data_IF_052118957462
#
_entry.id   IF_052118957462
#
_cell.length_a   1.000
_cell.length_b   1.000
_cell.length_c   1.000
_cell.angle_alpha   90.00
_cell.angle_beta   90.00
_cell.angle_gamma   90.00
#
_symmetry.space_group_name_H-M   'P 1'
#
loop_
_entity.id
_entity.type
_entity.pdbx_description
1 polymer ?
#
# COMPACT_ATOMS: atom_id res chain seq x y z
N UNK A 1 -10.97 12.57 6.69
CA UNK A 1 -12.56 12.17 5.72
C UNK A 1 -12.84 13.39 5.15
N UNK A 2 -12.92 14.42 5.31
CA UNK A 2 -13.99 15.28 4.43
C UNK A 2 -13.57 16.06 3.79
N UNK A 3 -12.33 16.09 3.23
CA UNK A 3 -11.23 15.97 1.90
C UNK A 3 -11.45 14.98 0.72
N UNK A 4 -11.93 13.78 1.20
CA UNK A 4 -11.76 12.66 0.42
C UNK A 4 -13.55 12.75 0.56
N UNK A 5 -14.60 13.05 1.05
CA UNK A 5 -15.86 12.86 1.02
C UNK A 5 -16.21 14.09 0.30
N UNK A 6 -15.47 15.26 -0.41
CA UNK A 6 -15.90 16.57 -0.92
C UNK A 6 -15.25 15.67 -2.41
N UNK A 7 -14.23 15.16 -2.28
CA UNK A 7 -13.86 15.35 -3.68
C UNK A 7 -13.65 13.81 -4.43
N UNK A 8 -14.32 12.57 -3.84
CA UNK A 8 -14.62 11.23 -4.33
C UNK A 8 -16.49 11.43 -5.03
N UNK A 9 -16.60 11.13 -6.36
CA UNK A 9 -18.03 10.78 -7.25
C UNK A 9 -18.51 9.80 -6.46
N UNK A 10 -18.08 8.63 -6.09
CA UNK A 10 -18.60 7.46 -5.77
C UNK A 10 -18.63 7.60 -4.10
N UNK A 11 -19.19 7.33 -3.11
CA UNK A 11 -19.34 7.86 -1.91
C UNK A 11 -19.09 5.87 -1.02
N UNK A 12 -19.79 5.11 -2.38
CA UNK A 12 -19.41 3.53 -1.33
C UNK A 12 -18.80 2.88 -2.41
N UNK A 13 -17.89 1.93 -1.60
CA UNK A 13 -17.01 0.75 -2.33
C UNK A 13 -18.03 0.21 -3.21
N UNK A 14 -19.23 -0.77 -2.83
CA UNK A 14 -20.19 -1.58 -4.05
C UNK A 14 -21.29 -0.91 -5.20
N UNK A 15 -20.72 0.55 -5.01
CA UNK A 15 -21.19 1.32 -6.44
C UNK A 15 -19.89 1.64 -7.14
N UNK A 16 -18.54 1.21 -7.60
CA UNK A 16 -18.10 1.26 -8.00
C UNK A 16 -17.77 0.31 -9.38
N UNK A 17 -17.63 0.75 -10.09
CA UNK A 17 -17.74 -0.02 -11.51
C UNK A 17 -16.55 -0.97 -11.92
N UNK A 18 -15.31 -0.59 -10.92
CA UNK A 18 -14.14 -1.57 -11.12
C UNK A 18 -14.22 -2.04 -9.71
N UNK A 19 -14.49 -3.26 -9.19
CA UNK A 19 -14.03 -3.44 -7.50
C UNK A 19 -13.03 -2.78 -6.78
N UNK A 20 -13.08 -2.52 -5.93
CA UNK A 20 -11.79 -2.21 -4.98
C UNK A 20 -12.39 -2.99 -3.41
N UNK A 21 -10.85 -3.32 -3.03
CA UNK A 21 -10.71 -3.82 -1.94
C UNK A 21 -9.86 -3.21 -1.01
N UNK A 22 -10.14 -2.57 0.20
CA UNK A 22 -9.34 -1.83 1.06
C UNK A 22 -8.72 -2.29 1.93
N UNK A 23 -7.41 -2.73 2.77
CA UNK A 23 -7.07 -3.50 3.62
C UNK A 23 -7.22 -2.52 5.24
N UNK A 24 -6.90 -2.54 6.29
CA UNK A 24 -6.74 -2.23 7.31
C UNK A 24 -6.72 -2.80 8.28
N UNK A 25 -5.93 -3.03 9.44
CA UNK A 25 -5.96 -3.78 10.27
C UNK A 25 -7.23 -3.38 11.89
N UNK A 26 -7.48 -4.06 12.43
CA UNK A 26 -8.77 -3.90 12.73
C UNK A 26 -7.77 -3.69 14.43
N UNK A 27 -7.64 -2.81 15.18
CA UNK A 27 -6.65 -2.97 15.93
C UNK A 27 -7.19 -3.16 17.43
N UNK A 28 -8.40 -3.73 17.54
CA UNK A 28 -9.41 -3.84 18.77
C UNK A 28 -9.21 -5.64 18.93
N UNK A 29 -9.00 -6.02 17.82
CA UNK A 29 -9.20 -7.46 17.76
C UNK A 29 -7.83 -7.96 17.10
N UNK A 30 -6.93 -6.86 16.22
CA UNK A 30 -5.60 -7.60 16.42
C UNK A 30 -5.60 -8.49 14.70
N UNK A 31 -6.45 -7.97 13.97
CA UNK A 31 -6.58 -8.92 12.58
C UNK A 31 -6.50 -8.52 11.39
N UNK A 32 -6.44 -8.78 10.29
CA UNK A 32 -6.07 -7.95 9.02
C UNK A 32 -8.00 -7.99 8.48
N UNK A 33 -8.69 -6.67 7.80
CA UNK A 33 -9.87 -6.72 7.59
C UNK A 33 -9.52 -6.19 5.99
N UNK A 34 -10.71 -6.88 5.13
CA UNK A 34 -10.57 -6.37 4.05
C UNK A 34 -12.00 -5.97 3.53
N UNK A 35 -11.97 -4.19 3.10
CA UNK A 35 -13.16 -3.87 3.23
C UNK A 35 -13.71 -3.51 1.95
N UNK A 36 -14.72 -4.37 1.05
CA UNK A 36 -15.36 -4.31 0.02
C UNK A 36 -16.93 -3.89 0.31
N UNK A 37 -17.08 -3.16 0.83
CA UNK A 37 -18.25 -1.91 1.27
C UNK A 37 -18.76 -1.30 1.93
N UNK A 38 -19.01 -0.41 1.96
CA UNK A 38 -19.03 0.62 3.17
C UNK A 38 -18.70 2.06 2.44
N UNK A 39 -18.66 3.30 3.35
CA UNK A 39 -18.04 4.36 2.92
C UNK A 39 -16.94 4.60 3.12
N UNK A 40 -16.57 4.72 1.68
CA UNK A 40 -14.96 5.02 0.81
C UNK A 40 -14.25 5.89 1.54
N UNK A 41 -14.30 6.88 1.88
CA UNK A 41 -13.77 8.35 2.45
C UNK A 41 -13.09 7.52 4.13
N UNK A 42 -14.37 6.81 5.00
CA UNK A 42 -13.54 6.26 5.99
C UNK A 42 -12.61 4.89 5.75
N UNK A 43 -13.17 3.87 5.01
CA UNK A 43 -11.94 3.15 4.83
C UNK A 43 -10.90 3.41 4.09
N UNK A 44 -10.74 4.14 3.23
CA UNK A 44 -9.72 4.95 2.99
C UNK A 44 -8.49 5.64 3.97
N UNK A 45 -9.22 6.31 5.23
CA UNK A 45 -9.04 6.78 6.27
C UNK A 45 -8.04 5.99 6.96
N UNK A 46 -9.03 4.47 7.14
CA UNK A 46 -8.35 3.70 8.21
C UNK A 46 -7.32 3.26 7.59
N UNK A 47 -7.32 2.93 6.17
CA UNK A 47 -6.22 2.26 5.45
C UNK A 47 -4.41 3.07 4.79
N UNK A 48 -5.21 4.42 5.78
CA UNK A 48 -3.98 5.25 5.46
C UNK A 48 -3.59 5.44 6.90
N UNK A 49 -4.15 5.38 8.13
CA UNK A 49 -4.23 5.57 9.23
C UNK A 49 -3.02 4.97 9.78
N UNK A 50 -1.62 5.77 9.70
CA UNK A 50 0.01 5.19 10.20
C UNK A 50 0.01 5.36 11.69
N UNK A 51 -0.26 4.20 12.29
CA UNK A 51 0.06 4.10 14.02
C UNK A 51 1.34 4.92 14.46
N UNK A 52 1.13 5.79 15.59
CA UNK A 52 2.19 6.92 16.22
C UNK A 52 1.74 8.06 15.70
N UNK A 53 1.49 8.37 13.65
CA UNK A 53 0.79 9.11 13.53
C UNK A 53 -0.06 10.35 13.42
N UNK A 54 -0.98 9.14 13.46
CA UNK A 54 -2.34 9.58 13.14
C UNK A 54 -3.27 8.23 14.89
N UNK A 55 -4.42 8.89 15.33
CA UNK A 55 -5.44 8.42 16.17
C UNK A 55 -6.58 7.30 15.25
N UNK A 56 -6.01 6.38 15.61
CA UNK A 56 -7.06 5.47 15.09
C UNK A 56 -8.58 5.92 14.32
N UNK A 57 -9.27 5.37 12.84
CA UNK A 57 -9.76 5.41 12.94
C UNK A 57 -11.31 4.39 13.51
N UNK A 58 -12.55 4.97 14.43
CA UNK A 58 -13.45 4.43 14.50
C UNK A 58 -14.41 4.27 13.26
N UNK A 59 -14.64 2.84 13.09
CA UNK A 59 -16.21 2.63 12.07
C UNK A 59 -16.56 1.45 12.81
N UNK A 60 -18.01 1.77 13.42
CA UNK A 60 -18.87 1.09 13.81
C UNK A 60 -18.56 0.93 15.20
N UNK A 61 -17.96 1.23 16.07
CA UNK A 61 -17.10 1.35 17.19
C UNK A 61 -16.14 0.54 17.09
N UNK A 62 -15.43 -0.06 16.36
CA UNK A 62 -13.76 -0.91 16.14
C UNK A 62 -13.20 0.24 15.51
N UNK A 63 -11.99 0.37 16.01
CA UNK A 63 -10.68 0.90 15.84
C UNK A 63 -9.69 0.55 14.91
N UNK A 64 -9.55 1.39 13.97
CA UNK A 64 -8.86 0.33 12.14
C UNK A 64 -7.51 1.42 12.00
N UNK A 65 -6.64 1.21 11.91
CA UNK A 65 -5.24 1.54 11.36
C UNK A 65 -4.87 1.01 10.50
N UNK A 66 -3.75 1.81 9.90
CA UNK A 66 -3.51 1.16 8.29
C UNK A 66 -3.04 -0.61 8.11
N UNK A 67 -3.72 -1.18 7.12
CA UNK A 67 -3.51 -2.30 6.79
C UNK A 67 -1.95 -2.86 6.61
N UNK A 68 -1.24 -2.10 6.18
CA UNK A 68 0.69 -2.36 6.33
C UNK A 68 1.07 -2.86 7.56
N UNK A 69 0.49 -2.33 8.87
CA UNK A 69 0.76 -2.79 9.85
C UNK A 69 0.80 -4.80 9.69
N UNK A 70 -0.15 -5.24 9.44
CA UNK A 70 -0.48 -6.55 9.25
C UNK A 70 -0.11 -7.28 7.91
N UNK A 71 -0.07 -6.66 6.73
CA UNK A 71 0.01 -6.87 5.25
C UNK A 71 0.33 -6.25 4.16
N UNK A 72 1.09 -5.49 4.55
CA UNK A 72 1.91 -4.00 3.25
C UNK A 72 1.73 -4.15 2.00
N UNK A 73 1.20 -5.57 1.17
CA UNK A 73 1.46 -5.83 0.13
C UNK A 73 0.80 -6.88 -0.02
N UNK A 74 -1.02 -6.99 -0.04
CA UNK A 74 -2.01 -7.60 -0.19
C UNK A 74 -2.28 -8.16 -1.28
N UNK A 75 -1.61 -9.45 -2.44
CA UNK A 75 -1.54 -9.90 -3.07
C UNK A 75 -2.12 -10.95 -2.97
N UNK A 76 -2.31 -11.72 -1.74
CA UNK A 76 -3.13 -13.19 -1.11
C UNK A 76 -4.42 -12.86 -1.42
N UNK A 77 -5.07 -11.18 -0.99
CA UNK A 77 -6.15 -11.01 -1.07
C UNK A 77 -6.29 -10.79 -2.65
N UNK A 78 -5.82 -10.74 -3.56
CA UNK A 78 -6.91 -11.36 -4.78
C UNK A 78 -6.54 -12.36 -5.37
N UNK A 79 -5.39 -13.01 -4.88
CA UNK A 79 -4.86 -14.40 -5.53
C UNK A 79 -6.32 -15.25 -5.68
N UNK A 80 -7.04 -14.96 -4.51
CA UNK A 80 -8.25 -15.85 -4.56
C UNK A 80 -9.27 -15.95 -5.54
N UNK A 81 -9.35 -14.44 -6.65
CA UNK A 81 -10.48 -14.44 -7.19
C UNK A 81 -9.84 -13.67 -8.27
N UNK A 82 -8.49 -13.50 -8.64
CA UNK A 82 -8.05 -13.36 -9.84
C UNK A 82 -7.12 -14.18 -9.82
N UNK A 83 -7.74 -14.59 -11.27
CA UNK A 83 -5.89 -15.30 -12.15
C UNK A 83 -4.75 -15.24 -12.49
N UNK A 84 -4.74 -13.70 -12.70
CA UNK A 84 -3.28 -12.69 -12.45
C UNK A 84 -3.47 -11.93 -11.65
N UNK A 85 -2.52 -11.69 -11.05
CA UNK A 85 -1.90 -10.59 -10.14
C UNK A 85 -0.61 -9.75 -10.43
N UNK A 86 -1.20 -8.67 -10.75
CA UNK A 86 0.12 -7.19 -10.84
C UNK A 86 -0.16 -6.93 -9.28
N UNK A 87 1.26 -6.85 -8.83
CA UNK A 87 1.72 -6.17 -7.70
C UNK A 87 2.70 -4.96 -7.87
N UNK A 88 2.36 -3.96 -7.10
CA UNK A 88 3.31 -2.58 -7.07
C UNK A 88 3.99 -2.16 -5.77
N UNK A 89 4.77 -2.60 -5.55
CA UNK A 89 5.70 -1.89 -4.06
C UNK A 89 6.69 -1.05 -3.83
N UNK A 90 5.64 -0.03 -3.84
CA UNK A 90 6.68 1.18 -3.38
C UNK A 90 7.27 1.46 -2.31
N UNK A 91 7.73 0.55 -1.59
CA UNK A 91 8.11 0.29 -0.56
C UNK A 91 9.44 -0.18 -0.14
N UNK A 92 10.41 -0.18 -0.73
CA UNK A 92 11.40 -1.72 -0.45
C UNK A 92 12.06 -1.24 0.99
N UNK A 93 12.89 -2.34 0.93
CA UNK A 93 13.51 -1.82 3.10
C UNK A 93 14.92 -1.25 2.57
N UNK A 94 15.17 -0.12 3.37
CA UNK A 94 16.15 0.47 3.13
C UNK A 94 17.06 1.56 4.53
N UNK A 95 18.16 1.37 4.03
CA UNK A 95 18.92 1.83 5.20
C UNK A 95 18.74 3.47 4.71
N UNK A 96 18.21 3.69 6.11
CA UNK A 96 17.99 5.62 6.14
C UNK A 96 18.61 5.59 7.40
N UNK A 97 18.87 6.92 7.49
CA UNK A 97 19.70 8.14 8.70
C UNK A 97 18.63 8.25 9.25
N UNK A 98 17.92 8.32 11.08
CA UNK A 98 16.90 8.48 11.79
C UNK A 98 17.65 9.31 13.42
N UNK A 99 16.87 10.11 13.77
CA UNK A 99 17.36 10.71 14.90
C UNK A 99 16.91 9.51 16.09
N UNK A 100 17.57 9.67 17.22
CA UNK A 100 17.42 8.76 18.39
C UNK A 100 17.23 9.20 19.64
N UNK A 101 15.43 8.87 19.23
CA UNK A 101 14.34 9.47 20.18
C UNK A 101 13.16 8.71 19.76
N UNK A 102 12.28 8.74 20.84
CA UNK A 102 11.46 7.54 21.01
C UNK A 102 10.65 7.62 19.76
N UNK A 103 10.24 8.45 19.09
CA UNK A 103 8.95 8.66 18.27
C UNK A 103 9.77 8.10 17.45
N UNK A 104 10.75 8.59 16.54
CA UNK A 104 11.79 8.09 15.62
C UNK A 104 12.16 6.99 15.43
N UNK A 105 12.46 5.96 16.45
CA UNK A 105 12.61 4.78 16.88
C UNK A 105 12.04 3.93 16.32
N UNK A 106 10.28 4.53 17.04
CA UNK A 106 8.93 3.26 17.38
C UNK A 106 9.01 3.87 15.87
N UNK A 107 8.31 4.65 15.23
CA UNK A 107 8.70 4.74 13.64
C UNK A 107 9.50 4.10 12.71
N UNK A 108 10.62 4.23 12.64
CA UNK A 108 11.38 3.12 12.22
C UNK A 108 11.42 1.84 12.43
N UNK A 109 10.38 1.83 13.85
CA UNK A 109 10.66 -0.33 14.05
C UNK A 109 9.07 -1.00 13.01
N UNK A 110 7.73 0.40 13.45
CA UNK A 110 6.65 0.38 12.50
C UNK A 110 7.53 0.17 10.96
N UNK A 111 8.03 1.22 10.31
CA UNK A 111 8.61 0.45 9.31
C UNK A 111 8.93 -0.55 9.06
N UNK A 112 10.52 -0.85 9.69
CA UNK A 112 10.88 -2.53 9.72
C UNK A 112 9.39 -3.45 9.34
N UNK A 113 8.63 -3.37 10.29
CA UNK A 113 7.47 -4.40 10.79
C UNK A 113 6.45 -4.18 9.14
N UNK A 114 5.97 -3.51 8.83
CA UNK A 114 5.55 -2.90 7.50
C UNK A 114 5.77 -3.59 6.34
N UNK A 115 7.28 -2.99 6.21
CA UNK A 115 7.94 -3.50 5.02
C UNK A 115 8.43 -4.91 4.93
N UNK A 116 9.17 -5.21 6.36
CA UNK A 116 8.96 -6.97 6.49
C UNK A 116 7.98 -7.99 6.00
N UNK A 117 6.73 -7.73 6.25
CA UNK A 117 5.39 -8.48 6.30
C UNK A 117 5.05 -8.32 4.31
N UNK A 118 5.89 -7.95 3.62
CA UNK A 118 5.19 -7.73 2.45
C UNK A 118 6.26 -8.88 1.44
N UNK A 119 7.29 -9.68 2.05
CA UNK A 119 8.22 -10.39 1.44
C UNK A 119 7.51 -11.86 1.09
N UNK A 120 6.36 -12.50 1.80
CA UNK A 120 5.55 -13.69 1.67
C UNK A 120 4.51 -13.11 0.31
N UNK A 121 4.17 -11.98 0.33
CA UNK A 121 3.61 -11.78 -0.73
C UNK A 121 3.86 -11.37 -1.74
N UNK A 122 5.20 -10.91 -2.36
CA UNK A 122 5.73 -10.48 -3.24
C UNK A 122 6.18 -11.68 -4.50
N UNK A 123 6.44 -12.75 -3.64
CA UNK A 123 6.16 -14.58 -4.33
C UNK A 123 5.25 -14.72 -4.96
N UNK A 124 4.18 -14.15 -4.55
CA UNK A 124 2.53 -14.77 -5.11
C UNK A 124 2.18 -13.81 -6.31
N UNK A 125 2.47 -12.88 -6.30
CA UNK A 125 2.16 -12.20 -7.42
C UNK A 125 3.00 -12.58 -8.83
N UNK A 126 2.12 -12.18 -9.78
CA UNK A 126 2.59 -12.52 -11.30
C UNK A 126 3.40 -11.75 -11.93
N UNK A 127 3.00 -10.51 -11.71
CA UNK A 127 3.84 -9.85 -12.01
C UNK A 127 4.22 -8.57 -10.84
N UNK A 128 5.71 -8.68 -10.31
CA UNK A 128 6.29 -7.68 -9.46
C UNK A 128 6.66 -6.23 -9.51
N UNK A 129 6.07 -4.74 -9.84
CA UNK A 129 6.67 -3.97 -10.04
C UNK A 129 7.47 -3.44 -8.33
N UNK A 130 8.23 -2.90 -8.45
CA UNK A 130 9.53 -2.78 -7.32
C UNK A 130 10.34 -1.42 -7.97
N UNK A 131 10.17 -0.05 -8.06
CA UNK A 131 10.89 1.32 -8.21
C UNK A 131 11.60 0.99 -7.76
N UNK A 132 12.69 1.07 -8.11
CA UNK A 132 14.38 1.28 -7.59
C UNK A 132 14.23 3.28 -7.19
N UNK A 133 15.79 3.10 -6.77
CA UNK A 133 16.00 5.06 -6.44
C UNK A 133 14.94 5.91 -6.12
N UNK A 134 14.01 5.24 -4.91
CA UNK A 134 13.30 6.13 -4.34
C UNK A 134 13.86 6.12 -2.75
N UNK A 135 15.04 6.12 -2.67
CA UNK A 135 15.76 5.98 -1.06
C UNK A 135 15.98 7.51 -0.79
N UNK A 136 15.78 8.30 -1.94
CA UNK A 136 15.99 9.58 -1.51
C UNK A 136 15.07 10.56 -0.94
N UNK A 137 13.92 10.25 -1.55
CA UNK A 137 12.56 10.68 -1.01
C UNK A 137 11.61 10.28 0.12
N UNK A 138 11.30 11.60 0.99
CA UNK A 138 10.39 11.92 2.10
C UNK A 138 8.68 11.53 1.66
N UNK A 139 8.25 10.56 2.35
CA UNK A 139 7.13 10.43 2.07
C UNK A 139 6.11 12.03 2.16
N UNK A 140 6.88 13.31 2.48
CA UNK A 140 6.11 14.67 3.19
C UNK A 140 7.01 15.25 1.74
N UNK A 141 7.66 15.11 0.47
CA UNK A 141 8.18 16.10 -0.14
C UNK A 141 7.72 16.29 -1.25
N UNK A 142 6.24 16.58 -1.47
CA UNK A 142 5.24 16.55 -2.53
C UNK A 142 5.80 17.21 -3.27
N UNK A 143 6.63 18.38 -3.11
CA UNK A 143 7.45 19.34 -4.64
C UNK A 143 8.14 18.26 -5.39
N UNK A 144 8.43 16.93 -5.11
CA UNK A 144 9.28 16.08 -5.69
C UNK A 144 8.02 14.86 -6.53
N UNK A 145 6.78 15.36 -6.04
CA UNK A 145 5.79 14.52 -6.76
C UNK A 145 6.17 13.87 -7.93
N UNK A 146 6.56 14.77 -9.10
CA UNK A 146 6.79 14.48 -10.64
C UNK A 146 7.71 13.92 -10.88
N UNK A 147 8.53 14.09 -10.00
CA UNK A 147 10.17 13.61 -10.42
C UNK A 147 10.14 12.22 -9.76
N UNK A 148 9.12 11.95 -7.92
CA UNK A 148 9.08 10.40 -7.96
C UNK A 148 8.06 9.68 -9.23
N UNK A 149 6.86 10.28 -9.69
CA UNK A 149 6.09 9.96 -10.70
C UNK A 149 7.06 9.06 -12.16
N UNK A 150 7.51 10.21 -12.61
CA UNK A 150 8.32 9.74 -13.50
C UNK A 150 9.23 8.48 -13.41
N UNK A 151 9.93 8.38 -12.04
CA UNK A 151 10.50 7.56 -11.28
C UNK A 151 10.30 6.30 -11.50
N UNK A 152 8.93 6.30 -10.91
CA UNK A 152 8.13 4.60 -10.93
C UNK A 152 7.66 4.36 -12.41
N UNK A 153 7.67 5.16 -13.38
CA UNK A 153 6.52 5.10 -14.44
C UNK A 153 7.90 4.48 -15.50
N UNK A 154 9.48 4.95 -15.34
CA UNK A 154 10.13 4.89 -16.21
C UNK A 154 10.79 3.36 -15.67
N UNK A 155 10.60 3.21 -14.51
CA UNK A 155 11.10 1.58 -13.92
C UNK A 155 9.89 0.56 -14.18
N UNK A 156 8.79 1.22 -14.10
CA UNK A 156 7.80 0.01 -14.85
C UNK A 156 8.18 0.02 -16.89
N UNK A 157 8.49 0.88 -17.08
CA UNK A 157 8.60 0.37 -18.38
C UNK A 157 9.62 -0.26 -18.58
N UNK A 158 11.15 -0.10 -18.01
CA UNK A 158 11.88 -1.22 -17.94
C UNK A 158 11.70 -2.75 -17.57
N UNK A 159 10.79 -2.56 -16.65
CA UNK A 159 10.45 -3.87 -15.81
C UNK A 159 9.38 -4.54 -17.33
N UNK A 160 8.50 -4.51 -17.90
CA UNK A 160 7.93 -4.26 -18.96
C UNK A 160 8.38 -5.19 -20.04
N UNK A 161 9.38 -4.30 -20.86
CA UNK A 161 10.51 -4.07 -22.03
C UNK A 161 11.33 -5.65 -21.74
N UNK A 162 11.93 -5.09 -20.81
CA UNK A 162 12.62 -6.60 -20.05
C UNK A 162 12.42 -7.69 -20.56
N UNK A 163 10.75 -8.17 -19.76
CA UNK A 163 10.03 -8.99 -19.33
C UNK A 163 9.34 -9.76 -21.39
N UNK A 164 8.67 -8.46 -21.72
CA UNK A 164 8.75 -8.98 -23.34
C UNK A 164 9.73 -9.34 -24.53
N UNK A 165 10.65 -9.22 -24.16
CA UNK A 165 12.50 -9.25 -24.68
C UNK A 165 12.89 -10.64 -24.91
N UNK A 166 12.57 -10.89 -22.83
CA UNK A 166 13.36 -11.86 -22.51
C UNK A 166 12.73 -13.56 -22.28
N UNK A 167 11.13 -13.05 -22.59
CA UNK A 167 10.10 -14.13 -21.99
C UNK A 167 8.87 -13.84 -23.14
N UNK A 168 9.01 -13.33 -24.22
CA UNK A 168 7.64 -12.82 -25.04
C UNK A 168 6.52 -12.78 -23.88
N UNK A 169 6.24 -12.61 -22.69
CA UNK A 169 5.20 -11.99 -22.10
C UNK A 169 5.58 -11.36 -20.70
N UNK A 170 4.39 -10.95 -20.35
CA UNK A 170 4.55 -9.88 -19.20
C UNK A 170 4.74 -10.69 -17.60
N UNK A 171 3.56 -11.91 -18.12
CA UNK A 171 3.49 -12.93 -17.41
C UNK A 171 4.39 -13.89 -17.19
N UNK A 172 4.69 -14.70 -15.17
CA UNK A 172 5.91 -15.20 -15.09
C UNK A 172 4.50 -16.58 -15.28
N UNK A 173 5.55 -17.59 -15.88
CA UNK A 173 4.86 -19.36 -16.48
C UNK A 173 4.48 -19.74 -15.10
#
# INVERSE_FOLDING_TARGET
IDFLKSNLKSKKLEELQIPLIITATDLDHGRLVHFHKGDIAERVAASCCMPVLFAPVNIDGTHYVDGGLLMNLPVSTLRRICEKVIAVNVSPLMATKYKMNIVSIALRSYNFMFRSNSFPEREKADLLIEPYNLEGYSNTELEKAEEIFMQGYNTTNDILERLLIDKGSIWKE
#
